data_IF_478347233096
#
_entry.id   IF_478347233096
#
_cell.length_a   1.000
_cell.length_b   1.000
_cell.length_c   1.000
_cell.angle_alpha   90.00
_cell.angle_beta   90.00
_cell.angle_gamma   90.00
#
_symmetry.space_group_name_H-M   'P 1'
#
loop_
_entity.id
_entity.type
_entity.pdbx_description
1 polymer ?
#
# COMPACT_ATOMS: atom_id res chain seq x y z
N UNK A 1 2.26 -4.27 -15.46
CA UNK A 1 2.94 -5.55 -14.37
C UNK A 1 2.41 -5.36 -13.46
N UNK A 2 1.51 -6.36 -12.87
CA UNK A 2 1.80 -6.74 -11.47
C UNK A 2 3.35 -7.53 -10.69
N UNK A 3 3.42 -6.97 -9.29
CA UNK A 3 4.84 -7.54 -9.25
C UNK A 3 4.54 -7.51 -7.87
N UNK A 4 4.90 -8.26 -7.19
CA UNK A 4 5.27 -8.45 -5.49
C UNK A 4 6.38 -7.42 -4.98
N UNK A 5 5.39 -6.23 -3.93
CA UNK A 5 6.69 -5.24 -3.29
C UNK A 5 6.60 -5.15 -2.05
N UNK A 6 6.84 -4.76 -0.87
CA UNK A 6 7.32 -4.88 0.38
C UNK A 6 6.03 -3.57 0.79
N UNK A 7 5.09 -4.16 1.62
CA UNK A 7 4.34 -3.33 2.55
C UNK A 7 4.96 -2.02 3.26
N UNK A 8 5.04 -0.75 3.11
CA UNK A 8 5.59 -0.06 4.16
C UNK A 8 4.74 -0.23 5.47
N UNK A 9 3.58 -0.16 5.52
CA UNK A 9 3.42 -0.74 6.99
C UNK A 9 3.29 -1.92 8.01
N UNK A 10 4.05 -2.87 7.43
CA UNK A 10 4.04 -4.00 8.04
C UNK A 10 4.99 -5.25 7.45
N UNK A 11 5.61 -4.52 6.66
CA UNK A 11 7.08 -5.18 5.96
C UNK A 11 6.68 -6.53 5.68
N UNK A 12 5.32 -6.52 5.28
CA UNK A 12 4.89 -8.31 4.59
C UNK A 12 5.36 -7.91 2.96
N UNK A 13 4.58 -8.95 2.37
CA UNK A 13 4.56 -8.76 1.13
C UNK A 13 2.91 -8.56 0.31
N UNK A 14 2.97 -7.60 -0.64
CA UNK A 14 1.86 -7.05 -1.03
C UNK A 14 1.85 -6.87 -2.63
N UNK A 15 0.84 -6.75 -3.41
CA UNK A 15 1.22 -6.61 -5.10
C UNK A 15 0.71 -4.98 -5.22
N UNK A 16 1.58 -4.54 -6.12
CA UNK A 16 1.40 -3.57 -6.86
C UNK A 16 1.01 -3.58 -8.56
N UNK A 17 0.16 -3.35 -9.10
CA UNK A 17 -0.46 -3.37 -10.34
C UNK A 17 -2.28 -3.13 -10.29
N UNK A 18 -2.62 -3.96 -11.63
CA UNK A 18 -4.03 -3.70 -12.37
C UNK A 18 -4.46 -4.68 -11.28
N UNK A 19 -4.08 -5.67 -10.92
CA UNK A 19 -4.95 -7.30 -10.36
C UNK A 19 -4.64 -8.13 -11.46
N UNK A 20 -4.88 -7.90 -12.61
CA UNK A 20 -5.18 -9.15 -13.63
C UNK A 20 -4.44 -10.13 -13.75
N UNK A 21 -3.05 -9.60 -12.81
CA UNK A 21 -1.89 -10.81 -12.67
C UNK A 21 -2.20 -11.18 -11.31
N UNK A 22 -2.33 -11.09 -10.62
CA UNK A 22 -2.50 -11.27 -8.71
C UNK A 22 -2.52 -12.63 -8.69
N UNK A 23 -2.65 -13.97 -9.44
CA UNK A 23 -3.06 -14.95 -8.92
C UNK A 23 -1.60 -15.53 -8.85
N UNK A 24 -0.65 -15.04 -10.47
CA UNK A 24 0.79 -15.27 -10.62
C UNK A 24 1.72 -14.94 -9.67
N UNK A 25 1.44 -13.68 -8.84
CA UNK A 25 1.88 -13.13 -8.12
C UNK A 25 1.73 -13.87 -6.46
N UNK A 26 0.66 -13.85 -5.91
CA UNK A 26 0.15 -15.09 -5.30
C UNK A 26 0.76 -16.61 -5.13
N UNK A 27 0.94 -16.70 -6.54
CA UNK A 27 1.52 -18.39 -6.71
C UNK A 27 3.19 -18.49 -6.02
N UNK A 28 3.78 -17.25 -6.05
CA UNK A 28 5.83 -16.84 -5.61
C UNK A 28 5.19 -16.92 -4.68
N UNK A 29 4.63 -16.76 -3.40
CA UNK A 29 4.37 -16.16 -2.07
C UNK A 29 3.64 -16.96 -1.27
N UNK A 30 4.22 -17.45 -0.09
CA UNK A 30 3.26 -18.39 0.94
C UNK A 30 2.18 -17.51 1.55
N UNK A 31 0.69 -18.06 1.15
CA UNK A 31 0.11 -17.22 2.37
C UNK A 31 0.25 -16.62 3.95
N UNK A 32 1.15 -17.38 4.09
CA UNK A 32 1.78 -16.30 5.53
C UNK A 32 2.47 -15.47 5.78
N UNK A 33 3.04 -15.17 4.25
CA UNK A 33 4.13 -13.91 4.38
C UNK A 33 2.90 -12.66 3.38
N UNK A 34 1.63 -12.82 3.14
CA UNK A 34 0.99 -11.77 2.26
C UNK A 34 0.64 -10.92 3.96
N UNK A 35 0.70 -9.44 2.97
CA UNK A 35 0.13 -8.24 4.19
C UNK A 35 -1.86 -8.57 4.14
N UNK A 36 -1.90 -8.50 5.02
CA UNK A 36 -3.29 -8.67 5.81
C UNK A 36 -4.22 -7.75 4.98
N UNK A 37 -4.00 -6.57 4.75
CA UNK A 37 -4.59 -5.53 4.33
C UNK A 37 -4.28 -4.72 5.39
N UNK A 38 -3.96 -3.35 5.42
CA UNK A 38 -4.29 -2.79 6.70
C UNK A 38 -4.97 -0.93 5.80
N UNK A 39 -5.60 0.03 6.51
CA UNK A 39 -6.24 1.08 6.39
C UNK A 39 -4.84 1.57 5.58
N UNK A 40 -5.01 2.55 4.45
CA UNK A 40 -3.91 3.34 4.30
C UNK A 40 -3.88 4.64 4.80
N UNK A 41 -2.65 4.79 5.64
CA UNK A 41 -2.52 6.42 5.85
C UNK A 41 -2.70 7.01 5.41
N UNK A 42 -3.80 7.64 4.64
CA UNK A 42 -4.41 8.81 3.82
C UNK A 42 -3.29 10.12 4.36
N UNK A 43 -2.03 10.75 3.81
CA UNK A 43 -1.58 11.48 4.22
C UNK A 43 -2.56 12.68 4.67
N UNK A 44 -2.57 13.54 5.59
CA UNK A 44 -2.11 14.16 6.31
C UNK A 44 -2.52 15.72 5.50
N UNK A 45 -3.79 16.00 5.09
CA UNK A 45 -4.23 16.20 3.72
C UNK A 45 -4.79 17.80 4.92
N UNK A 46 -4.09 18.81 4.88
CA UNK A 46 -4.19 19.96 5.68
C UNK A 46 -3.64 20.19 6.99
N UNK A 47 -2.18 20.81 6.08
CA UNK A 47 -0.91 21.82 7.02
C UNK A 47 -2.13 22.94 7.75
N UNK A 48 -2.29 22.99 9.09
CA UNK A 48 -3.16 23.85 9.68
C UNK A 48 -1.95 25.22 9.50
N UNK A 49 -0.52 25.33 8.39
CA UNK A 49 -0.15 26.20 7.65
C UNK A 49 -1.17 26.69 7.11
N UNK A 50 -2.00 26.20 6.07
CA UNK A 50 -2.65 26.88 5.10
C UNK A 50 -3.82 27.87 5.86
N UNK A 51 -4.38 27.93 6.90
CA UNK A 51 -5.49 28.53 7.40
C UNK A 51 -4.58 29.24 8.56
N UNK A 52 -3.19 29.81 8.32
CA UNK A 52 -2.65 31.09 8.90
C UNK A 52 -2.24 31.69 8.29
N UNK A 53 -1.63 31.72 6.61
CA UNK A 53 -1.57 32.55 5.76
C UNK A 53 -2.15 33.47 5.42
N UNK A 54 -3.79 33.12 5.39
CA UNK A 54 -5.13 33.21 4.33
C UNK A 54 -6.16 34.14 4.57
N UNK A 55 -5.72 34.86 5.54
CA UNK A 55 -6.53 36.43 5.82
C UNK A 55 -5.33 37.26 6.94
#
# INVERSE_FOLDING_TARGET
>A
MCRPVTCKTCSKTTWAGCGQHVAQVKAMVPDGQWCPGHPKSEGQGGSWLDKLLGR
#
